data_IF_197885649110
#
_entry.id   IF_197885649110
#
_cell.length_a   1.000
_cell.length_b   1.000
_cell.length_c   1.000
_cell.angle_alpha   90.00
_cell.angle_beta   90.00
_cell.angle_gamma   90.00
#
_symmetry.space_group_name_H-M   'P 1'
#
loop_
_entity.id
_entity.type
_entity.pdbx_description
1 polymer ?
#
# COMPACT_ATOMS: atom_id res chain seq x y z
N UNK A 1 6.07 -33.88 -1.31
CA UNK A 1 7.04 -33.20 -2.00
C UNK A 1 7.49 -31.89 -0.90
N UNK A 2 8.07 -32.34 0.50
CA UNK A 2 7.94 -31.94 1.47
C UNK A 2 9.10 -31.71 2.67
N UNK A 3 10.55 -32.16 2.05
CA UNK A 3 11.34 -32.22 2.68
C UNK A 3 12.80 -31.76 1.96
N UNK A 4 12.86 -30.50 1.56
CA UNK A 4 14.16 -30.12 0.58
C UNK A 4 14.09 -28.56 1.30
N UNK A 5 13.57 -27.86 2.19
CA UNK A 5 13.52 -26.86 2.49
C UNK A 5 14.68 -26.18 3.65
N UNK A 6 15.53 -27.25 4.04
CA UNK A 6 15.87 -26.89 5.31
C UNK A 6 17.34 -26.44 5.53
N UNK A 7 18.06 -26.19 4.76
CA UNK A 7 19.98 -26.61 4.10
C UNK A 7 20.11 -25.51 4.57
N UNK A 8 19.92 -24.15 5.02
CA UNK A 8 20.08 -23.20 4.89
C UNK A 8 19.48 -21.44 5.77
N UNK A 9 18.37 -21.85 6.79
CA UNK A 9 17.99 -21.14 7.49
C UNK A 9 18.52 -21.38 8.48
N UNK A 10 18.67 -20.00 9.18
CA UNK A 10 19.12 -19.53 10.76
C UNK A 10 18.02 -19.13 11.00
N UNK A 11 17.64 -19.73 12.32
CA UNK A 11 16.48 -19.62 13.46
C UNK A 11 17.24 -19.67 15.05
N UNK A 12 16.98 -17.90 15.09
CA UNK A 12 17.70 -18.06 16.63
C UNK A 12 16.97 -16.78 17.42
N UNK A 13 16.30 -17.34 18.97
CA UNK A 13 15.63 -16.23 19.99
C UNK A 13 17.13 -15.62 20.68
N UNK A 14 17.33 -14.17 20.10
CA UNK A 14 17.95 -13.75 20.77
C UNK A 14 17.92 -12.39 21.68
N UNK A 15 17.85 -11.84 22.71
CA UNK A 15 17.57 -10.56 23.25
C UNK A 15 18.27 -9.55 22.06
N UNK A 16 17.75 -7.84 22.95
CA UNK A 16 18.18 -6.55 21.72
C UNK A 16 19.92 -6.23 22.23
N UNK A 17 20.62 -6.81 23.22
CA UNK A 17 21.66 -6.64 23.00
C UNK A 17 22.72 -7.72 21.88
N UNK A 18 21.90 -8.96 21.97
CA UNK A 18 22.77 -9.67 20.78
C UNK A 18 22.35 -8.93 19.77
N UNK A 19 21.03 -9.20 19.17
CA UNK A 19 20.79 -8.24 18.20
C UNK A 19 21.22 -7.38 17.47
N UNK A 20 21.31 -6.65 18.33
CA UNK A 20 22.59 -4.74 17.79
C UNK A 20 24.14 -5.16 18.62
N UNK A 21 24.94 -6.09 18.40
CA UNK A 21 26.31 -6.57 18.64
C UNK A 21 26.55 -6.23 17.34
N UNK A 22 27.85 -5.74 18.29
CA UNK A 22 28.76 -5.34 16.93
C UNK A 22 28.89 -6.02 15.48
N UNK A 23 28.37 -6.90 15.48
CA UNK A 23 28.69 -7.96 14.14
C UNK A 23 27.34 -7.76 13.30
N UNK A 24 26.07 -7.10 13.42
CA UNK A 24 24.94 -7.15 12.94
C UNK A 24 24.77 -5.67 12.31
N UNK A 25 24.18 -5.31 11.12
CA UNK A 25 23.60 -4.11 10.41
C UNK A 25 22.55 -4.58 9.97
N UNK A 26 21.50 -3.68 9.69
CA UNK A 26 20.38 -3.91 9.47
C UNK A 26 19.88 -2.84 8.49
N UNK A 27 19.07 -3.39 7.02
CA UNK A 27 18.76 -2.13 6.33
C UNK A 27 17.48 -2.13 5.97
N UNK A 28 16.74 -1.58 5.95
CA UNK A 28 15.37 -1.34 5.28
C UNK A 28 15.59 -1.18 3.97
N UNK A 29 15.47 -2.18 3.20
CA UNK A 29 15.67 -2.22 1.45
C UNK A 29 14.17 -1.46 0.67
N UNK A 30 14.53 -0.97 -0.58
CA UNK A 30 13.44 0.14 -0.90
C UNK A 30 12.38 -0.56 -1.63
N UNK A 31 12.36 -1.58 -1.39
CA UNK A 31 10.74 -2.42 -1.56
C UNK A 31 9.86 -2.53 -0.80
N UNK A 32 10.45 -2.00 0.78
CA UNK A 32 10.07 -1.81 1.88
C UNK A 32 9.06 -0.47 1.89
N UNK A 33 7.95 -0.55 2.91
CA UNK A 33 6.99 0.77 3.02
C UNK A 33 8.41 1.75 3.76
N UNK A 34 8.12 3.06 3.81
CA UNK A 34 8.40 4.01 4.69
C UNK A 34 7.72 3.56 5.90
N UNK A 35 8.51 3.98 6.94
CA UNK A 35 8.32 3.87 8.85
C UNK A 35 6.84 4.65 8.44
N UNK A 36 5.64 4.13 9.28
CA UNK A 36 4.11 4.36 9.05
C UNK A 36 3.58 3.88 10.45
N UNK A 37 4.14 3.50 11.58
CA UNK A 37 3.25 3.37 12.68
C UNK A 37 3.24 4.85 13.21
N UNK A 38 1.44 4.77 13.70
CA UNK A 38 0.47 5.54 14.45
C UNK A 38 1.13 5.42 16.03
N UNK A 39 0.48 6.29 16.59
CA UNK A 39 0.69 7.09 17.58
C UNK A 39 0.11 5.39 18.68
N UNK A 40 -1.31 4.69 18.13
CA UNK A 40 -1.59 3.65 18.62
C UNK A 40 -0.47 2.92 18.76
N UNK A 41 0.04 2.16 17.44
CA UNK A 41 1.02 0.95 17.70
C UNK A 41 2.19 1.79 18.40
N UNK A 42 2.16 2.81 18.32
CA UNK A 42 3.63 3.50 19.31
C UNK A 42 3.38 3.09 21.12
N UNK A 43 2.31 3.42 21.34
CA UNK A 43 1.48 3.85 22.68
C UNK A 43 1.39 2.05 22.80
N UNK A 44 0.71 0.94 22.35
CA UNK A 44 0.93 -0.38 22.37
C UNK A 44 2.31 -0.83 22.97
N UNK A 45 3.29 -0.45 21.90
CA UNK A 45 4.72 -1.16 21.99
C UNK A 45 5.35 -0.39 23.37
N UNK A 46 5.31 1.10 23.84
CA UNK A 46 5.68 1.52 25.20
C UNK A 46 4.99 1.00 25.96
N UNK A 47 4.55 0.97 26.15
CA UNK A 47 2.77 0.46 27.63
C UNK A 47 3.26 -1.16 27.71
N UNK A 48 3.70 -1.76 26.82
CA UNK A 48 3.54 -3.18 26.93
C UNK A 48 4.67 -3.27 27.89
N UNK A 49 6.11 -2.86 27.51
CA UNK A 49 7.58 -2.75 27.79
C UNK A 49 7.50 -2.32 29.17
N UNK A 50 6.48 -1.05 29.51
CA UNK A 50 6.16 -0.68 30.76
C UNK A 50 5.50 -1.49 31.58
N UNK A 51 4.38 -2.27 31.39
CA UNK A 51 3.49 -3.16 32.22
C UNK A 51 3.91 -5.07 31.83
N UNK A 52 5.25 -5.12 31.57
CA UNK A 52 5.76 -6.20 31.02
C UNK A 52 6.31 -6.98 32.44
N UNK A 53 6.12 -8.19 33.08
CA UNK A 53 6.83 -8.72 34.22
C UNK A 53 8.72 -8.30 34.13
N UNK A 54 9.28 -8.18 34.96
CA UNK A 54 10.79 -8.15 35.11
C UNK A 54 11.15 -9.39 35.08
N UNK A 55 10.38 -10.91 35.46
CA UNK A 55 11.67 -11.57 35.84
C UNK A 55 11.59 -12.64 35.00
N UNK A 56 10.46 -12.11 33.61
CA UNK A 56 10.50 -13.19 32.61
C UNK A 56 11.38 -12.47 31.60
N UNK A 57 11.54 -13.05 30.09
CA UNK A 57 12.04 -12.71 28.78
C UNK A 57 10.29 -12.06 28.00
N UNK A 58 10.90 -10.99 27.57
CA UNK A 58 9.81 -10.96 26.95
C UNK A 58 9.29 -10.49 25.35
N UNK A 59 8.73 -11.19 24.83
CA UNK A 59 8.91 -11.88 23.22
C UNK A 59 8.45 -10.16 22.49
N UNK A 60 9.04 -9.82 21.99
CA UNK A 60 8.93 -8.63 21.04
C UNK A 60 8.60 -9.15 19.41
N UNK A 61 8.35 -10.76 19.26
CA UNK A 61 7.64 -10.93 18.36
C UNK A 61 9.17 -11.26 16.90
N UNK A 62 8.83 -11.43 15.86
CA UNK A 62 9.44 -12.26 14.50
C UNK A 62 9.88 -11.47 13.62
N UNK A 63 11.30 -11.41 13.37
CA UNK A 63 12.20 -10.69 11.87
C UNK A 63 12.32 -11.80 11.34
N UNK A 64 12.12 -11.46 10.23
CA UNK A 64 12.46 -12.11 8.95
C UNK A 64 13.56 -10.95 7.93
N UNK A 65 14.85 -11.70 7.71
CA UNK A 65 15.55 -10.98 7.10
C UNK A 65 16.41 -11.94 5.93
N UNK A 66 16.97 -11.00 5.23
CA UNK A 66 17.76 -11.48 4.03
C UNK A 66 19.49 -11.43 3.98
N UNK A 67 20.26 -12.48 4.27
CA UNK A 67 21.52 -11.98 4.31
C UNK A 67 21.88 -11.84 3.16
N UNK A 68 22.95 -9.98 2.77
CA UNK A 68 23.39 -9.21 1.90
C UNK A 68 24.56 -9.85 1.98
N UNK A 69 25.32 -9.90 2.97
CA UNK A 69 26.70 -10.30 3.17
C UNK A 69 27.04 -10.45 4.47
N UNK A 70 28.10 -11.77 4.35
CA UNK A 70 28.93 -12.17 5.75
C UNK A 70 30.11 -11.77 5.27
N UNK A 71 30.82 -10.79 5.98
CA UNK A 71 32.39 -10.77 6.00
C UNK A 71 32.94 -10.92 7.41
N UNK A 72 33.79 -11.31 7.50
CA UNK A 72 34.66 -11.34 8.63
C UNK A 72 34.09 -11.55 10.16
N UNK A 73 32.80 -12.47 9.89
CA UNK A 73 31.85 -12.30 11.30
C UNK A 73 30.74 -11.30 11.26
N UNK A 74 31.37 -10.17 10.20
CA UNK A 74 29.94 -9.09 9.93
C UNK A 74 29.28 -9.44 8.90
N UNK A 75 27.56 -9.11 9.51
CA UNK A 75 26.41 -9.90 9.24
C UNK A 75 25.97 -8.59 8.37
N UNK A 76 25.63 -8.65 7.22
CA UNK A 76 24.79 -7.29 6.81
C UNK A 76 23.05 -7.78 6.17
N UNK A 77 22.14 -7.75 6.81
CA UNK A 77 20.73 -7.66 6.88
C UNK A 77 20.01 -6.79 5.59
N UNK A 78 19.20 -6.91 4.95
CA UNK A 78 18.23 -6.56 4.17
C UNK A 78 16.72 -7.05 5.46
N UNK A 79 16.40 -6.25 6.07
CA UNK A 79 14.90 -6.62 6.69
C UNK A 79 13.75 -6.57 5.84
N UNK A 80 12.98 -8.35 5.73
CA UNK A 80 12.10 -8.51 5.12
C UNK A 80 10.38 -8.59 5.58
N UNK A 81 10.67 -8.69 7.21
CA UNK A 81 9.67 -8.30 8.21
C UNK A 81 10.29 -7.83 9.59
N UNK A 82 9.19 -7.22 10.20
CA UNK A 82 9.62 -6.61 11.51
C UNK A 82 10.16 -4.97 11.33
N UNK A 83 9.74 -4.22 10.01
CA UNK A 83 10.94 -3.46 9.81
C UNK A 83 10.06 -2.10 10.91
N UNK A 84 9.04 -1.82 11.13
CA UNK A 84 8.73 -0.77 11.72
C UNK A 84 8.32 -1.04 13.50
N UNK A 85 8.53 -2.03 13.31
CA UNK A 85 9.00 -2.55 15.08
C UNK A 85 10.57 -2.38 15.38
N UNK A 86 11.49 -3.13 14.94
CA UNK A 86 12.61 -2.71 14.74
C UNK A 86 13.11 -1.00 14.92
N UNK A 87 12.84 -0.13 13.50
CA UNK A 87 12.83 1.34 13.48
C UNK A 87 12.49 1.97 15.17
N UNK A 88 11.07 1.38 15.34
CA UNK A 88 10.37 1.58 16.69
C UNK A 88 11.29 1.75 18.20
N UNK A 89 11.66 0.65 17.84
CA UNK A 89 12.87 -0.17 19.31
C UNK A 89 13.78 1.06 18.90
N UNK A 90 14.71 1.33 17.71
CA UNK A 90 15.77 1.95 17.73
C UNK A 90 15.45 3.64 18.28
N UNK A 91 14.01 4.09 18.17
CA UNK A 91 13.88 5.32 18.03
C UNK A 91 14.03 5.19 19.98
N UNK A 92 12.72 3.97 20.46
CA UNK A 92 13.09 4.36 21.88
C UNK A 92 14.39 4.12 22.74
N UNK A 93 15.60 3.12 22.62
CA UNK A 93 16.78 3.55 22.48
C UNK A 93 17.42 4.79 22.45
N UNK A 94 17.06 5.51 21.26
CA UNK A 94 17.81 7.17 21.35
C UNK A 94 16.87 7.83 22.27
N UNK A 95 15.48 7.46 22.64
CA UNK A 95 15.17 8.30 23.82
C UNK A 95 15.33 7.95 24.80
N UNK A 96 15.54 6.89 25.07
CA UNK A 96 16.47 6.36 26.28
C UNK A 96 17.87 6.79 26.75
N UNK A 97 18.55 7.48 25.30
CA UNK A 97 20.03 7.59 25.85
C UNK A 97 20.08 8.92 26.08
N UNK A 98 18.83 10.00 25.77
CA UNK A 98 19.00 11.57 25.98
C UNK A 98 17.88 11.06 27.01
N UNK A 99 17.42 10.52 27.92
CA UNK A 99 16.41 10.64 29.25
C UNK A 99 16.97 11.25 29.53
N UNK A 100 16.58 12.30 30.86
CA UNK A 100 17.01 13.26 32.15
C UNK A 100 17.24 12.41 33.03
N UNK A 101 17.15 10.57 33.09
CA UNK A 101 17.55 9.35 33.82
C UNK A 101 18.86 9.17 33.84
N UNK A 102 19.69 9.36 32.45
CA UNK A 102 20.88 9.20 32.50
C UNK A 102 22.05 10.28 31.87
N UNK A 103 21.45 11.68 32.10
CA UNK A 103 21.93 12.62 32.45
C UNK A 103 23.36 12.82 32.80
N UNK A 104 23.94 12.30 34.20
CA UNK A 104 24.97 12.51 34.65
C UNK A 104 25.83 10.64 34.21
N UNK A 105 24.60 9.76 33.38
CA UNK A 105 25.69 8.25 33.07
C UNK A 105 25.63 8.38 31.91
N UNK A 106 27.48 9.12 31.49
CA UNK A 106 27.69 9.01 30.71
C UNK A 106 28.06 7.21 29.68
N UNK A 107 28.69 6.80 30.59
CA UNK A 107 29.04 5.16 30.49
C UNK A 107 27.22 4.84 29.99
N UNK A 108 26.54 4.68 30.33
CA UNK A 108 25.08 4.73 29.78
C UNK A 108 24.86 4.64 28.66
N UNK A 109 24.57 6.10 28.40
CA UNK A 109 24.57 6.98 27.22
C UNK A 109 25.39 6.16 26.25
N UNK A 110 26.62 6.00 26.50
CA UNK A 110 27.89 4.88 25.52
C UNK A 110 26.85 4.12 24.81
N UNK A 111 26.80 3.26 26.09
CA UNK A 111 26.60 1.66 26.37
C UNK A 111 25.37 1.56 24.91
N UNK A 112 24.23 2.63 25.52
CA UNK A 112 22.82 2.49 24.30
C UNK A 112 23.61 3.23 22.82
N UNK A 113 24.27 4.15 22.94
CA UNK A 113 25.03 4.85 21.13
C UNK A 113 24.99 3.48 20.27
N UNK A 114 25.88 2.97 21.20
CA UNK A 114 26.52 1.71 20.23
C UNK A 114 26.04 0.54 19.53
N UNK A 115 24.73 0.21 20.20
CA UNK A 115 23.55 -0.31 20.28
C UNK A 115 22.78 0.24 18.78
N UNK A 116 22.92 1.79 18.59
CA UNK A 116 21.97 2.39 17.81
C UNK A 116 23.02 3.01 16.64
N UNK A 117 24.50 2.89 16.38
CA UNK A 117 25.54 3.31 15.76
C UNK A 117 26.89 2.51 16.12
N UNK A 118 27.43 1.86 15.40
CA UNK A 118 28.60 2.13 15.14
C UNK A 118 29.49 3.39 15.39
N UNK A 119 30.54 3.49 16.52
CA UNK A 119 31.44 4.37 16.37
C UNK A 119 33.31 4.19 15.74
N UNK A 120 33.48 5.07 15.08
CA UNK A 120 34.82 5.22 13.95
C UNK A 120 35.89 5.23 15.03
N UNK A 121 36.60 3.90 14.62
CA UNK A 121 37.64 3.56 16.00
C UNK A 121 38.78 4.11 14.67
N UNK A 122 39.90 5.09 14.00
CA UNK A 122 40.82 5.48 13.56
C UNK A 122 41.57 4.78 13.18
N UNK A 123 42.18 3.58 14.98
CA UNK A 123 43.40 3.19 14.84
C UNK A 123 43.26 1.92 13.95
N UNK A 124 41.87 1.29 14.58
CA UNK A 124 41.44 -0.05 14.26
C UNK A 124 40.83 0.04 12.28
N UNK A 125 40.77 1.42 12.12
CA UNK A 125 40.56 1.40 10.95
C UNK A 125 38.93 0.75 10.46
N UNK A 126 38.07 1.66 11.45
CA UNK A 126 36.92 1.04 11.45
C UNK A 126 35.54 1.98 11.26
N UNK A 127 35.03 2.56 10.53
CA UNK A 127 34.16 3.27 10.22
C UNK A 127 33.03 3.48 11.16
N UNK A 128 32.45 4.66 11.07
CA UNK A 128 31.21 5.02 11.56
C UNK A 128 30.21 4.18 10.91
N UNK A 129 29.27 3.65 11.14
CA UNK A 129 28.23 2.50 10.54
C UNK A 129 26.93 2.47 11.64
N UNK A 130 25.66 2.66 11.13
CA UNK A 130 24.68 2.85 11.53
C UNK A 130 24.05 1.29 11.78
N UNK A 131 23.71 0.64 13.23
CA UNK A 131 22.61 -0.28 12.92
C UNK A 131 21.97 -0.77 12.33
N UNK A 132 20.61 0.35 12.06
CA UNK A 132 20.14 0.63 11.58
C UNK A 132 19.97 1.67 10.24
N UNK A 133 19.60 1.01 8.87
CA UNK A 133 19.61 2.16 8.06
C UNK A 133 18.19 1.85 7.40
N UNK A 134 17.95 3.15 8.01
CA UNK A 134 16.58 3.66 7.41
C UNK A 134 16.28 4.17 5.85
N UNK A 135 15.54 4.29 4.80
CA UNK A 135 15.47 5.09 3.71
C UNK A 135 15.24 6.71 4.01
N UNK A 136 14.95 7.07 5.03
CA UNK A 136 14.84 8.75 5.08
C UNK A 136 16.32 9.03 6.07
N UNK A 137 17.03 8.35 5.62
CA UNK A 137 18.75 8.69 6.39
C UNK A 137 18.95 10.07 7.00
N UNK A 138 19.08 11.30 6.21
CA UNK A 138 19.10 12.33 6.61
C UNK A 138 18.49 13.01 8.13
N UNK A 139 16.57 12.28 7.95
CA UNK A 139 15.99 13.01 9.08
C UNK A 139 16.29 12.04 10.53
N UNK A 140 16.62 10.41 10.00
CA UNK A 140 16.70 9.54 11.17
C UNK A 140 17.94 9.70 11.69
N UNK A 141 19.08 9.91 10.85
CA UNK A 141 20.15 10.26 11.74
C UNK A 141 20.46 11.75 12.16
N UNK A 142 19.74 12.81 12.03
CA UNK A 142 19.08 14.20 12.73
C UNK A 142 18.56 13.50 14.14
N UNK A 143 17.66 13.22 13.89
CA UNK A 143 16.52 12.62 15.41
C UNK A 143 17.12 11.32 16.15
N UNK A 144 17.81 10.44 15.43
CA UNK A 144 17.89 9.04 16.38
C UNK A 144 19.19 8.75 16.60
N UNK A 145 20.09 8.91 15.55
CA UNK A 145 21.64 9.00 15.94
C UNK A 145 22.08 9.93 16.18
N UNK A 146 22.13 11.04 16.31
CA UNK A 146 22.58 12.34 16.88
C UNK A 146 22.37 12.37 18.04
N UNK A 147 23.84 12.02 18.98
CA UNK A 147 23.49 12.41 20.81
C UNK A 147 22.47 13.61 20.98
N UNK A 148 21.62 13.44 22.13
CA UNK A 148 20.95 14.51 22.08
C UNK A 148 19.31 14.76 21.22
N UNK A 149 19.56 14.43 19.69
CA UNK A 149 18.65 14.86 18.86
C UNK A 149 17.73 14.42 19.21
N UNK A 150 17.19 13.36 20.10
CA UNK A 150 15.23 13.08 20.37
C UNK A 150 14.78 14.18 21.19
N UNK A 151 15.78 15.56 21.69
CA UNK A 151 15.44 16.21 22.68
C UNK A 151 15.69 17.59 21.84
N UNK A 152 15.97 17.77 21.06
CA UNK A 152 15.80 18.77 19.93
C UNK A 152 14.68 19.46 19.35
N UNK A 153 14.13 20.43 20.20
CA UNK A 153 12.91 20.80 19.58
C UNK A 153 13.14 21.89 18.59
N UNK A 154 14.79 22.45 18.19
CA UNK A 154 14.77 24.03 17.52
C UNK A 154 14.13 24.07 16.12
N UNK A 155 13.61 22.92 15.64
CA UNK A 155 13.45 23.12 14.49
C UNK A 155 11.80 22.00 14.05
N UNK A 156 11.13 21.65 15.29
CA UNK A 156 9.29 21.02 14.77
C UNK A 156 8.74 21.97 13.94
N UNK A 157 8.96 23.07 14.05
CA UNK A 157 7.96 23.97 12.82
C UNK A 157 8.65 24.12 11.14
N UNK A 158 9.79 23.32 11.03
CA UNK A 158 10.25 23.38 10.03
C UNK A 158 10.70 21.79 9.37
N UNK A 159 9.94 20.77 9.83
CA UNK A 159 9.85 19.43 9.35
C UNK A 159 9.66 19.58 7.78
N UNK A 160 10.12 19.31 6.77
CA UNK A 160 9.76 19.96 5.33
C UNK A 160 9.34 18.00 4.75
N UNK A 161 9.31 17.15 5.39
CA UNK A 161 9.03 16.13 4.86
C UNK A 161 8.07 15.33 5.62
N UNK A 162 7.09 14.55 5.47
CA UNK A 162 6.07 13.27 6.09
C UNK A 162 6.69 12.64 6.76
N UNK A 163 8.12 11.70 6.33
CA UNK A 163 9.06 11.02 7.15
C UNK A 163 9.91 11.50 8.68
N UNK A 164 10.27 13.07 8.51
CA UNK A 164 10.37 13.22 9.85
C UNK A 164 9.62 13.48 10.98
N UNK A 165 8.36 13.81 10.53
CA UNK A 165 7.20 14.13 11.29
C UNK A 165 7.09 12.53 12.15
N UNK A 166 6.92 11.67 11.91
CA UNK A 166 6.48 10.79 11.85
C UNK A 166 7.46 10.41 13.06
N UNK A 167 9.55 10.15 13.18
CA UNK A 167 9.57 10.23 13.63
C UNK A 167 9.75 10.83 15.04
N UNK A 168 9.55 12.26 14.84
CA UNK A 168 9.87 13.11 15.88
C UNK A 168 7.52 12.92 17.12
N UNK A 169 6.76 12.22 16.19
CA UNK A 169 5.88 11.95 16.59
C UNK A 169 5.75 10.72 17.72
N UNK A 170 6.77 9.78 17.36
CA UNK A 170 7.37 8.64 18.45
C UNK A 170 8.36 9.14 19.19
N UNK A 171 8.87 9.87 18.95
CA UNK A 171 9.99 10.51 20.18
C UNK A 171 9.37 11.24 21.12
N UNK A 172 8.47 12.15 20.84
CA UNK A 172 7.64 12.59 21.72
C UNK A 172 6.49 11.91 22.54
N UNK A 173 5.61 10.89 21.67
CA UNK A 173 5.16 10.21 22.62
C UNK A 173 5.90 9.34 23.63
N UNK A 174 7.20 8.50 23.23
CA UNK A 174 8.28 7.86 23.91
C UNK A 174 8.93 8.77 25.01
N UNK A 175 9.34 9.63 24.50
CA UNK A 175 9.58 10.84 25.91
C UNK A 175 8.44 11.32 27.00
N UNK A 176 7.37 11.62 26.49
CA UNK A 176 6.35 11.54 27.25
C UNK A 176 6.14 10.74 28.60
N UNK A 177 6.43 8.95 27.85
CA UNK A 177 5.80 8.16 28.73
C UNK A 177 7.14 7.95 29.62
N UNK A 178 8.38 8.24 29.14
CA UNK A 178 9.74 8.15 29.88
C UNK A 178 9.86 9.74 30.86
N UNK A 179 9.47 10.55 30.49
CA UNK A 179 9.29 11.59 31.91
C UNK A 179 8.39 11.08 32.90
N UNK A 180 7.36 10.27 32.52
CA UNK A 180 6.45 10.37 33.50
C UNK A 180 6.34 9.33 34.26
N UNK A 181 7.79 8.34 34.19
CA UNK A 181 8.41 7.25 34.95
C UNK A 181 9.63 7.76 36.46
N UNK A 182 9.13 7.53 37.25
CA UNK A 182 10.47 7.29 38.13
C UNK A 182 12.28 7.34 37.32
N UNK A 183 13.36 7.86 37.99
CA UNK A 183 14.63 7.14 37.87
C UNK A 183 14.43 5.73 37.85
N UNK A 184 14.73 4.86 38.71
CA UNK A 184 14.82 4.00 39.09
C UNK A 184 14.29 2.78 37.91
N UNK A 185 12.60 3.68 37.49
CA UNK A 185 11.95 2.70 36.18
C UNK A 185 12.32 3.17 34.90
N UNK A 186 13.03 3.98 34.75
CA UNK A 186 13.26 4.06 33.32
C UNK A 186 14.86 3.07 33.43
N UNK A 187 15.95 3.23 34.38
CA UNK A 187 16.91 2.23 34.71
C UNK A 187 16.44 0.91 34.75
N UNK A 188 15.62 0.83 35.15
CA UNK A 188 15.23 -0.57 35.15
C UNK A 188 14.42 -1.39 33.68
N UNK A 189 13.57 -0.38 32.86
CA UNK A 189 13.35 -0.40 31.52
C UNK A 189 14.32 -0.58 30.51
N UNK A 190 15.10 0.35 30.83
CA UNK A 190 16.90 0.40 29.74
C UNK A 190 17.18 -1.38 29.82
N UNK A 191 17.68 -1.64 30.89
CA UNK A 191 18.09 -2.94 31.78
C UNK A 191 17.04 -3.87 30.82
N UNK A 192 15.64 -4.14 30.94
CA UNK A 192 14.96 -4.86 30.43
C UNK A 192 14.93 -4.56 29.21
N UNK A 193 14.81 -3.64 28.58
CA UNK A 193 14.74 -4.36 27.16
C UNK A 193 16.06 -4.42 26.75
N UNK A 194 17.53 -4.29 26.90
CA UNK A 194 18.27 -4.38 26.86
C UNK A 194 18.64 -6.07 26.72
N UNK A 195 18.44 -6.89 27.84
CA UNK A 195 18.86 -7.71 28.03
C UNK A 195 17.66 -9.09 28.40
N UNK A 196 16.38 -8.73 28.52
CA UNK A 196 14.94 -9.53 28.72
C UNK A 196 14.36 -9.75 27.25
N UNK A 197 14.30 -8.64 26.63
CA UNK A 197 13.29 -8.39 25.43
C UNK A 197 13.96 -9.15 24.15
N UNK A 198 13.01 -9.82 23.70
CA UNK A 198 13.92 -11.13 23.14
C UNK A 198 13.30 -11.00 21.84
N UNK A 199 13.63 -11.03 20.20
CA UNK A 199 12.82 -11.52 19.04
C UNK A 199 13.66 -12.95 18.35
N UNK A 200 12.62 -13.54 17.52
CA UNK A 200 13.25 -14.56 17.22
C UNK A 200 13.36 -13.99 15.33
N UNK A 201 14.90 -14.03 14.61
CA UNK A 201 15.07 -13.73 13.66
C UNK A 201 15.08 -15.05 12.68
N UNK A 202 14.45 -14.94 11.63
CA UNK A 202 14.98 -16.05 10.59
C UNK A 202 15.52 -15.19 9.96
N UNK A 203 16.80 -15.58 9.44
CA UNK A 203 17.61 -15.08 8.17
C UNK A 203 17.82 -16.40 7.13
N UNK A 204 17.15 -15.84 6.02
CA UNK A 204 17.57 -16.50 4.61
C UNK A 204 18.93 -16.05 3.96
N UNK A 205 19.36 -16.86 3.40
CA UNK A 205 20.61 -16.57 2.19
C UNK A 205 20.45 -15.41 0.56
N UNK A 206 18.27 -16.15 0.57
CA UNK A 206 18.04 -15.57 -0.39
C UNK A 206 17.21 -14.84 -0.32
N UNK A 207 16.86 -13.63 -0.98
CA UNK A 207 15.63 -12.36 -1.05
C UNK A 207 14.86 -13.77 -0.82
N UNK A 208 14.35 -14.38 -2.26
CA UNK A 208 13.11 -15.29 -2.37
C UNK A 208 12.65 -16.09 -1.37
N UNK A 209 13.79 -16.74 -0.93
CA UNK A 209 13.35 -17.41 0.53
C UNK A 209 12.85 -16.52 1.92
N UNK A 210 14.25 -15.39 1.75
CA UNK A 210 13.63 -14.62 3.31
C UNK A 210 12.28 -13.90 2.56
N UNK A 211 11.32 -13.84 1.71
CA UNK A 211 10.15 -12.87 0.90
C UNK A 211 9.11 -14.45 1.28
N UNK A 212 9.47 -15.60 1.09
CA UNK A 212 8.51 -16.75 1.28
C UNK A 212 8.31 -16.96 2.99
N UNK A 213 9.34 -16.69 3.78
CA UNK A 213 8.99 -16.66 4.77
C UNK A 213 8.17 -15.87 5.63
N UNK A 214 8.48 -14.47 5.07
CA UNK A 214 7.86 -13.44 5.23
C UNK A 214 6.11 -13.60 5.16
N UNK A 215 5.55 -14.14 3.81
CA UNK A 215 4.32 -14.42 3.35
C UNK A 215 3.77 -15.60 4.42
N UNK A 216 4.77 -16.26 4.69
CA UNK A 216 4.05 -17.77 5.64
C UNK A 216 4.04 -16.93 7.10
N UNK A 217 4.69 -16.09 7.57
CA UNK A 217 4.76 -15.85 8.63
C UNK A 217 3.60 -15.08 8.71
N UNK A 218 3.26 -14.14 7.73
CA UNK A 218 2.05 -13.03 7.85
C UNK A 218 0.81 -13.56 7.43
N UNK A 219 0.58 -14.88 7.12
CA UNK A 219 -0.73 -15.16 6.22
C UNK A 219 -0.94 -15.83 7.54
N UNK A 220 -0.18 -16.01 8.68
CA UNK A 220 -0.72 -16.44 10.20
C UNK A 220 -1.73 -15.55 11.29
N UNK A 221 -1.09 -14.45 10.82
CA UNK A 221 -1.30 -12.83 11.69
C UNK A 221 -1.99 -11.96 10.65
N UNK A 222 -2.01 -10.71 11.25
CA UNK A 222 -2.52 -9.28 10.30
C UNK A 222 -2.36 -9.64 8.96
N UNK A 223 -2.87 -9.59 7.99
CA UNK A 223 -2.64 -9.39 6.72
C UNK A 223 -2.30 -8.21 6.42
N UNK A 224 -0.77 -8.69 5.08
CA UNK A 224 -0.44 -7.53 4.36
C UNK A 224 -1.32 -6.85 3.44
N UNK A 225 -1.07 -6.02 2.94
CA UNK A 225 -1.54 -5.68 2.03
C UNK A 225 -1.23 -6.14 0.67
N UNK A 226 -2.13 -6.55 0.16
CA UNK A 226 -1.50 -7.62 -1.05
C UNK A 226 -0.80 -6.85 -2.57
N UNK A 227 -0.98 -5.30 -2.11
CA UNK A 227 -0.57 -4.23 -2.72
C UNK A 227 1.36 -3.91 -2.73
N UNK A 228 1.50 -4.13 -1.73
CA UNK A 228 2.83 -4.27 -0.61
C UNK A 228 3.50 -5.30 -1.35
N UNK A 229 3.09 -6.81 -1.07
CA UNK A 229 3.95 -7.87 -1.61
C UNK A 229 4.14 -7.52 -2.84
N UNK A 230 2.74 -7.12 -4.13
CA UNK A 230 2.92 -6.30 -5.70
C UNK A 230 4.48 -5.39 -5.77
N UNK A 231 4.41 -5.03 -4.78
CA UNK A 231 5.64 -3.88 -4.68
C UNK A 231 6.83 -4.53 -4.79
N UNK A 232 6.54 -5.19 -3.51
CA UNK A 232 8.22 -5.95 -3.67
C UNK A 232 8.36 -6.75 -4.36
N UNK A 233 7.63 -7.80 -5.05
CA UNK A 233 7.87 -8.45 -6.19
C UNK A 233 8.13 -7.63 -7.33
N UNK A 234 7.93 -6.53 -7.47
CA UNK A 234 8.19 -5.81 -8.87
C UNK A 234 9.38 -5.11 -8.73
N UNK A 235 9.57 -5.14 -7.43
CA UNK A 235 11.18 -4.40 -6.96
C UNK A 235 11.98 -5.30 -6.14
N UNK A 236 12.05 -6.33 -6.74
CA UNK A 236 13.05 -6.88 -6.45
C UNK A 236 13.85 -7.92 -6.92
N UNK A 237 14.90 -7.83 -6.36
CA UNK A 237 16.66 -7.98 -7.01
C UNK A 237 16.77 -8.42 -8.28
N UNK A 238 15.84 -9.80 -8.57
CA UNK A 238 15.87 -10.69 -9.50
C UNK A 238 15.37 -10.15 -10.56
N UNK A 239 14.61 -8.49 -10.83
CA UNK A 239 13.95 -8.00 -11.40
C UNK A 239 14.43 -6.77 -11.95
N UNK A 240 15.13 -6.17 -10.78
CA UNK A 240 15.51 -4.78 -10.75
C UNK A 240 16.68 -5.01 -10.08
N UNK A 241 17.37 -5.22 -11.17
CA UNK A 241 19.20 -5.41 -10.70
C UNK A 241 19.79 -4.26 -9.99
N UNK A 242 19.75 -3.07 -10.72
CA UNK A 242 20.46 -2.09 -10.56
C UNK A 242 19.53 -1.09 -8.77
N UNK A 243 20.38 -0.91 -7.73
CA UNK A 243 20.03 -0.46 -7.30
C UNK A 243 19.87 1.10 -6.94
N UNK A 244 20.02 1.96 -7.80
CA UNK A 244 19.76 3.13 -8.32
C UNK A 244 18.14 3.52 -8.68
N UNK A 245 17.91 1.90 -9.98
CA UNK A 245 16.44 2.21 -10.14
C UNK A 245 15.36 1.50 -9.12
N UNK A 246 16.16 0.57 -8.23
CA UNK A 246 14.85 -0.11 -7.87
C UNK A 246 14.52 1.03 -6.50
N UNK A 247 15.76 2.18 -6.05
CA UNK A 247 15.10 3.33 -5.31
C UNK A 247 14.50 4.50 -6.19
N UNK A 248 14.50 4.35 -7.53
CA UNK A 248 14.19 5.35 -8.31
C UNK A 248 12.50 5.25 -8.59
N UNK A 249 12.58 3.81 -8.89
CA UNK A 249 10.84 3.16 -8.67
C UNK A 249 9.58 3.25 -7.57
N UNK A 250 10.60 2.54 -6.78
CA UNK A 250 10.05 2.60 -4.69
C UNK A 250 9.47 4.15 -4.94
N UNK A 251 10.53 5.19 -4.93
CA UNK A 251 10.22 6.59 -4.81
C UNK A 251 8.79 6.67 -5.78
N UNK A 252 8.68 6.61 -7.21
CA UNK A 252 7.61 7.07 -7.85
C UNK A 252 6.51 6.19 -7.04
N UNK A 253 6.50 4.79 -6.79
CA UNK A 253 5.67 3.84 -6.44
C UNK A 253 5.06 4.63 -4.94
N UNK A 254 6.09 5.27 -4.03
CA UNK A 254 5.13 6.14 -3.09
C UNK A 254 4.46 7.20 -3.47
N UNK A 255 5.04 7.88 -4.57
CA UNK A 255 4.60 9.28 -4.78
C UNK A 255 2.64 9.17 -5.76
N UNK A 256 3.10 7.79 -6.09
CA UNK A 256 1.50 7.40 -6.73
C UNK A 256 0.56 7.10 -5.75
N UNK A 257 1.04 6.53 -4.92
CA UNK A 257 0.18 6.51 -3.28
C UNK A 257 -0.15 7.45 -2.68
N UNK A 258 0.48 8.28 -2.03
CA UNK A 258 0.24 9.90 -1.64
C UNK A 258 -0.29 10.64 -2.60
N UNK A 259 -0.29 10.62 -3.75
CA UNK A 259 -0.85 11.54 -4.82
C UNK A 259 -2.60 11.24 -4.62
N UNK A 260 -2.64 9.79 -4.55
CA UNK A 260 -4.40 9.43 -4.30
C UNK A 260 -4.71 8.66 -3.65
N UNK A 261 -4.08 8.78 -2.12
CA UNK A 261 -4.11 8.24 -1.30
C UNK A 261 -4.43 6.62 -1.09
N UNK A 262 -3.97 5.94 0.08
CA UNK A 262 -3.66 4.49 0.39
C UNK A 262 -5.15 3.96 -0.22
N UNK A 263 -6.82 4.38 -0.02
CA UNK A 263 -7.66 3.75 0.07
C UNK A 263 -7.93 3.55 -1.77
N UNK A 264 -7.49 4.83 -2.51
CA UNK A 264 -7.74 4.82 -3.46
C UNK A 264 -6.92 4.35 -4.53
N UNK A 265 -5.71 3.85 -4.06
CA UNK A 265 -4.77 3.19 -4.48
C UNK A 265 -4.67 2.00 -4.86
N UNK A 266 -4.95 0.90 -3.31
CA UNK A 266 -5.90 0.18 -3.30
C UNK A 266 -6.88 -0.50 -4.30
N UNK A 267 -7.66 1.11 -4.93
CA UNK A 267 -9.45 0.62 -5.83
C UNK A 267 -8.51 0.36 -7.38
N UNK A 268 -7.41 1.16 -7.72
CA UNK A 268 -6.77 1.18 -8.98
C UNK A 268 -6.30 -0.31 -8.92
N UNK A 269 -5.92 -1.38 -8.45
CA UNK A 269 -5.16 -2.41 -8.66
C UNK A 269 -6.47 -3.15 -8.70
N UNK A 270 -7.37 -3.09 -7.82
CA UNK A 270 -8.91 -4.04 -8.25
C UNK A 270 -9.65 -3.27 -10.09
N UNK A 271 -9.46 -2.47 -9.96
CA UNK A 271 -10.15 -1.39 -11.27
C UNK A 271 -8.76 -2.51 -12.55
N UNK A 272 -7.31 -2.42 -12.22
CA UNK A 272 -6.49 -2.62 -12.96
C UNK A 272 -6.39 -4.38 -13.39
N UNK A 273 -7.11 -5.03 -12.12
CA UNK A 273 -6.85 -6.28 -12.13
C UNK A 273 -8.28 -6.63 -13.53
N UNK A 274 -9.23 -6.03 -13.03
CA UNK A 274 -10.95 -5.94 -14.03
C UNK A 274 -10.80 -5.58 -15.25
N UNK A 275 -9.52 -4.52 -15.42
CA UNK A 275 -9.47 -4.34 -16.83
C UNK A 275 -8.65 -5.18 -18.03
N UNK A 276 -7.93 -5.93 -17.19
CA UNK A 276 -6.84 -7.27 -17.98
C UNK A 276 -7.70 -8.05 -17.84
N UNK A 277 -8.27 -8.96 -17.19
CA UNK A 277 -9.00 -9.72 -16.58
C UNK A 277 -10.38 -10.05 -16.79
N UNK A 278 -10.87 -9.17 -17.09
CA UNK A 278 -12.45 -8.81 -17.75
C UNK A 278 -13.52 -10.07 -17.15
N UNK A 279 -13.06 -10.64 -16.18
CA UNK A 279 -13.79 -11.91 -15.43
C UNK A 279 -13.92 -11.14 -13.96
N UNK A 280 -15.12 -11.87 -13.34
CA UNK A 280 -15.43 -11.63 -12.25
C UNK A 280 -14.01 -12.52 -11.02
N UNK A 281 -13.63 -11.83 -9.84
CA UNK A 281 -12.65 -12.27 -9.13
C UNK A 281 -13.08 -13.78 -8.88
N UNK A 282 -11.57 -14.48 -8.64
CA UNK A 282 -12.26 -15.81 -8.77
C UNK A 282 -11.00 -16.13 -7.91
N UNK A 283 -10.05 -15.54 -6.93
CA UNK A 283 -8.86 -15.54 -6.29
C UNK A 283 -8.55 -14.34 -5.46
N UNK A 284 -7.23 -14.06 -4.80
CA UNK A 284 -6.38 -13.51 -3.92
C UNK A 284 -6.13 -12.53 -5.35
N UNK A 285 -6.25 -10.79 -4.57
CA UNK A 285 -5.72 -10.10 -5.92
C UNK A 285 -4.31 -10.20 -6.27
N UNK A 286 -3.41 -10.56 -5.65
CA UNK A 286 -1.78 -10.93 -5.88
C UNK A 286 -1.44 -11.95 -6.82
N UNK A 287 -2.62 -13.58 -6.59
CA UNK A 287 -2.10 -14.24 -7.53
C UNK A 287 -3.17 -14.09 -8.54
N UNK A 288 -4.18 -13.36 -8.44
CA UNK A 288 -5.03 -12.90 -10.00
C UNK A 288 -3.80 -12.13 -10.83
N UNK A 289 -2.80 -11.30 -10.21
CA UNK A 289 -2.01 -10.43 -10.49
C UNK A 289 -0.52 -11.24 -11.31
N UNK A 290 -0.25 -12.14 -10.40
CA UNK A 290 0.80 -12.92 -10.72
C UNK A 290 0.64 -14.39 -12.11
N UNK A 291 -0.56 -14.22 -12.07
CA UNK A 291 -1.02 -15.94 -12.90
C UNK A 291 -1.43 -15.30 -13.66
N UNK A 292 -2.19 -14.22 -13.88
CA UNK A 292 -3.39 -13.61 -14.98
C UNK A 292 -2.69 -12.69 -15.27
N UNK A 293 -2.13 -11.78 -15.25
CA UNK A 293 -1.61 -10.09 -15.80
C UNK A 293 -0.40 -10.19 -16.00
N UNK A 294 0.42 -10.13 -15.07
CA UNK A 294 2.00 -10.43 -15.43
C UNK A 294 2.96 -11.42 -16.42
N UNK A 295 3.72 -10.50 -17.26
CA UNK A 295 4.21 -11.62 -17.94
C UNK A 295 2.74 -12.07 -18.57
N UNK A 296 1.95 -11.86 -19.17
CA UNK A 296 0.68 -12.47 -20.20
C UNK A 296 0.93 -11.28 -21.71
N UNK A 297 0.40 -11.68 -22.14
CA UNK A 297 0.34 -11.36 -23.52
C UNK A 297 -0.70 -10.14 -23.53
N UNK A 298 -0.42 -8.86 -23.92
CA UNK A 298 -0.97 -7.74 -23.95
C UNK A 298 -1.36 -6.76 -22.45
N UNK A 299 -0.58 -7.82 -21.58
CA UNK A 299 -0.36 -7.00 -19.84
C UNK A 299 1.28 -6.46 -19.74
N UNK A 300 1.25 -5.85 -18.60
CA UNK A 300 2.19 -5.51 -18.66
C UNK A 300 3.39 -6.58 -18.02
N UNK A 301 5.22 -6.40 -18.69
CA UNK A 301 6.20 -7.22 -17.39
C UNK A 301 6.11 -6.89 -16.00
N UNK A 302 6.67 -7.70 -15.43
CA UNK A 302 6.95 -7.31 -13.71
C UNK A 302 8.02 -5.93 -14.12
N UNK A 303 8.57 -5.33 -13.13
CA UNK A 303 9.57 -4.50 -12.82
C UNK A 303 9.12 -3.04 -13.43
N UNK A 304 9.59 -2.65 -14.28
CA UNK A 304 9.99 -1.44 -15.02
C UNK A 304 8.16 -0.92 -16.12
N UNK A 305 8.03 -2.13 -16.36
CA UNK A 305 7.36 -2.07 -17.71
C UNK A 305 5.67 -1.99 -16.39
N UNK A 306 5.28 -2.82 -15.15
CA UNK A 306 3.89 -2.70 -14.52
C UNK A 306 4.43 -1.56 -14.14
N UNK A 307 5.49 -1.07 -13.52
CA UNK A 307 5.40 0.59 -12.70
C UNK A 307 4.99 1.28 -13.61
N UNK A 308 5.66 1.21 -14.64
CA UNK A 308 5.04 2.52 -15.35
C UNK A 308 3.44 2.43 -15.77
N UNK A 309 3.25 1.53 -16.30
CA UNK A 309 1.30 1.15 -16.55
C UNK A 309 0.67 1.78 -15.66
N UNK A 310 1.32 1.28 -14.47
CA UNK A 310 0.75 1.71 -12.93
C UNK A 310 0.28 3.16 -13.03
N UNK A 311 1.51 3.54 -13.11
CA UNK A 311 1.10 5.26 -12.80
C UNK A 311 0.78 5.47 -14.39
N UNK A 312 0.42 4.98 -15.66
CA UNK A 312 -0.62 5.65 -16.74
C UNK A 312 -2.08 5.39 -16.04
N UNK A 313 -2.07 4.20 -15.40
CA UNK A 313 -3.75 3.92 -14.80
C UNK A 313 -3.81 5.44 -13.37
N UNK A 314 -2.87 5.61 -12.36
CA UNK A 314 -2.77 6.08 -11.38
C UNK A 314 -3.08 7.67 -12.18
N UNK A 315 -2.88 8.25 -13.07
CA UNK A 315 -2.81 9.80 -13.47
C UNK A 315 -4.35 9.60 -14.03
N UNK A 316 -5.02 7.97 -15.07
CA UNK A 316 -5.72 8.38 -15.84
C UNK A 316 -6.79 8.34 -14.22
N UNK A 317 -6.61 7.23 -13.08
CA UNK A 317 -8.02 6.75 -11.97
C UNK A 317 -7.99 8.81 -11.39
N UNK A 318 -6.79 9.36 -11.18
CA UNK A 318 -6.72 10.70 -10.76
C UNK A 318 -7.95 11.77 -11.26
N UNK A 319 -7.50 12.00 -12.76
CA UNK A 319 -8.10 12.91 -13.67
C UNK A 319 -9.71 12.56 -13.77
N UNK A 320 -10.07 11.27 -13.41
CA UNK A 320 -11.03 10.95 -13.93
C UNK A 320 -12.38 10.63 -12.86
N UNK A 321 -11.88 10.32 -11.78
CA UNK A 321 -12.43 10.57 -9.59
C UNK A 321 -12.18 10.91 -9.00
N UNK A 322 -11.16 11.76 -9.17
CA UNK A 322 -10.68 11.99 -7.91
C UNK A 322 -10.29 13.94 -8.36
N UNK A 323 -9.67 14.65 -9.11
CA UNK A 323 -9.44 15.97 -9.34
C UNK A 323 -10.89 16.21 -10.47
N UNK A 324 -11.66 15.01 -11.32
CA UNK A 324 -12.79 15.50 -12.08
C UNK A 324 -12.48 16.39 -13.18
N UNK A 325 -10.80 16.36 -13.61
CA UNK A 325 -10.58 17.17 -14.72
C UNK A 325 -10.41 16.98 -15.74
N UNK A 326 -10.63 15.34 -16.47
CA UNK A 326 -9.82 14.76 -17.71
C UNK A 326 -10.95 15.36 -19.02
N UNK A 327 -11.80 16.21 -19.07
CA UNK A 327 -12.66 17.02 -19.99
C UNK A 327 -12.70 18.52 -19.86
N UNK A 328 -11.77 19.42 -18.66
CA UNK A 328 -11.85 20.66 -18.54
C UNK A 328 -11.70 21.35 -19.76
N UNK A 329 -10.63 20.74 -20.96
CA UNK A 329 -11.13 21.61 -21.98
C UNK A 329 -11.62 21.25 -23.18
N UNK A 330 -12.56 20.22 -22.70
CA UNK A 330 -14.46 20.82 -23.97
C UNK A 330 -15.50 21.71 -22.40
N UNK A 331 -15.24 22.64 -23.10
CA UNK A 331 -16.17 23.73 -22.98
C UNK A 331 -17.83 23.15 -22.73
N UNK A 332 -18.43 22.62 -23.90
CA UNK A 332 -19.85 21.96 -23.70
C UNK A 332 -19.80 20.86 -22.80
N UNK A 333 -18.53 19.78 -22.36
CA UNK A 333 -19.14 19.17 -21.64
C UNK A 333 -18.79 19.09 -19.96
N UNK A 334 -17.57 20.05 -20.11
CA UNK A 334 -16.48 20.14 -18.78
C UNK A 334 -17.67 19.81 -17.30
N UNK A 335 -18.54 20.71 -17.09
CA UNK A 335 -19.21 21.01 -16.76
C UNK A 335 -20.12 20.12 -16.24
N UNK A 336 -20.86 19.26 -17.44
CA UNK A 336 -21.97 18.34 -17.04
C UNK A 336 -20.94 16.86 -16.80
N UNK A 337 -20.16 16.90 -17.35
CA UNK A 337 -19.16 15.87 -16.87
C UNK A 337 -18.57 15.55 -15.56
N UNK A 338 -18.12 16.92 -15.07
CA UNK A 338 -18.00 17.13 -13.36
C UNK A 338 -19.32 16.69 -12.43
N UNK A 339 -20.34 17.16 -13.40
CA UNK A 339 -21.70 17.06 -12.13
C UNK A 339 -21.82 15.86 -12.24
N UNK A 340 -22.01 14.50 -13.11
CA UNK A 340 -22.54 13.94 -13.31
C UNK A 340 -21.36 12.65 -13.12
N UNK A 341 -20.02 12.67 -13.11
CA UNK A 341 -19.29 12.10 -12.66
C UNK A 341 -18.94 12.13 -11.00
N UNK A 342 -18.82 13.57 -10.10
CA UNK A 342 -18.89 13.69 -8.78
C UNK A 342 -20.41 12.79 -8.44
N UNK A 343 -21.44 13.00 -8.77
CA UNK A 343 -22.96 12.08 -8.27
C UNK A 343 -22.66 10.48 -8.49
N UNK A 344 -21.79 10.16 -9.47
CA UNK A 344 -21.41 8.67 -9.38
C UNK A 344 -20.48 8.54 -8.34
N UNK A 345 -18.82 9.25 -8.13
CA UNK A 345 -18.29 8.88 -7.62
C UNK A 345 -19.00 8.64 -5.99
N UNK A 346 -19.69 9.88 -5.74
CA UNK A 346 -19.79 9.80 -4.31
C UNK A 346 -21.11 8.33 -3.90
N UNK A 347 -22.28 8.58 -4.50
CA UNK A 347 -23.22 7.65 -4.42
C UNK A 347 -23.12 5.87 -5.57
N UNK A 348 -22.04 5.86 -6.27
CA UNK A 348 -22.10 4.83 -6.84
C UNK A 348 -21.06 3.83 -5.94
N UNK A 349 -21.60 2.90 -4.78
CA UNK A 349 -21.02 2.07 -3.97
C UNK A 349 -20.23 0.75 -5.09
N UNK A 350 -20.42 0.43 -5.86
CA UNK A 350 -20.02 -0.52 -6.67
C UNK A 350 -18.83 0.19 -7.62
N UNK A 351 -17.74 -0.98 -8.09
CA UNK A 351 -16.37 -0.70 -8.60
C UNK A 351 -16.01 -0.61 -9.66
N UNK A 352 -16.82 -1.72 -10.75
CA UNK A 352 -16.77 -2.11 -11.77
C UNK A 352 -16.89 -1.43 -12.75
N UNK A 353 -18.23 0.12 -12.49
CA UNK A 353 -18.01 1.06 -13.43
C UNK A 353 -16.77 1.65 -13.57
N UNK A 354 -16.23 1.84 -12.63
CA UNK A 354 -14.90 2.78 -12.57
C UNK A 354 -13.74 1.77 -13.13
N UNK A 355 -14.07 0.87 -12.99
CA UNK A 355 -12.78 -0.27 -14.50
C UNK A 355 -13.52 0.49 -16.16
N UNK A 356 -14.78 0.48 -16.11
CA UNK A 356 -15.16 0.27 -17.76
C UNK A 356 -14.91 1.84 -18.37
N UNK A 357 -15.09 3.23 -17.53
CA UNK A 357 -14.62 4.10 -17.84
C UNK A 357 -13.54 4.06 -17.57
N UNK A 358 -12.23 3.96 -16.93
CA UNK A 358 -10.93 3.42 -17.01
C UNK A 358 -10.54 2.85 -18.67
N UNK A 359 -10.61 1.81 -19.07
CA UNK A 359 -11.20 1.35 -20.05
C UNK A 359 -11.17 1.60 -21.41
N UNK A 360 -12.30 2.90 -21.14
CA UNK A 360 -12.88 3.12 -22.03
C UNK A 360 -11.63 5.10 -22.26
N UNK A 361 -11.45 5.14 -21.67
CA UNK A 361 -10.58 6.64 -21.73
C UNK A 361 -8.95 6.32 -22.35
N UNK A 362 -9.03 4.98 -21.62
CA UNK A 362 -7.64 4.22 -22.26
C UNK A 362 -7.62 3.76 -23.65
N UNK A 363 -8.55 3.35 -24.26
CA UNK A 363 -8.76 3.05 -25.72
C UNK A 363 -9.05 4.28 -26.47
N UNK A 364 -10.00 5.21 -26.27
CA UNK A 364 -10.81 5.71 -26.76
C UNK A 364 -10.44 7.54 -27.01
N UNK A 365 -9.70 8.05 -25.53
CA UNK A 365 -9.50 9.25 -24.65
C UNK A 365 -11.02 9.85 -24.37
N UNK A 366 -10.40 11.15 -24.77
CA UNK A 366 -12.10 12.09 -24.37
C UNK A 366 -13.39 12.00 -25.66
N UNK A 367 -12.59 11.56 -26.77
CA UNK A 367 -13.53 10.93 -27.60
C UNK A 367 -15.07 10.08 -27.02
N UNK A 368 -16.50 11.26 -27.17
CA UNK A 368 -17.30 10.25 -26.51
C UNK A 368 -17.25 10.02 -25.21
N UNK A 369 -16.12 10.20 -24.37
CA UNK A 369 -16.20 9.36 -22.53
C UNK A 369 -17.73 9.91 -22.09
N UNK A 370 -18.22 11.35 -22.43
CA UNK A 370 -19.76 11.90 -21.69
C UNK A 370 -20.80 10.75 -22.08
N UNK A 371 -20.71 10.69 -23.46
CA UNK A 371 -21.91 9.47 -23.71
C UNK A 371 -21.62 8.91 -23.35
N UNK A 372 -20.50 8.03 -22.64
CA UNK A 372 -20.67 6.69 -22.30
C UNK A 372 -20.70 6.83 -20.83
N UNK A 373 -20.54 8.22 -20.48
CA UNK A 373 -20.61 7.89 -19.22
C UNK A 373 -22.28 7.77 -18.45
N UNK A 374 -22.67 8.73 -19.43
CA UNK A 374 -24.60 8.49 -19.82
C UNK A 374 -25.11 6.98 -19.49
N UNK A 375 -24.35 6.45 -20.08
CA UNK A 375 -24.86 5.12 -20.57
C UNK A 375 -24.32 3.95 -19.46
N UNK A 376 -22.95 4.08 -18.78
CA UNK A 376 -22.85 3.45 -17.49
C UNK A 376 -24.05 3.78 -16.48
N UNK A 377 -24.32 5.13 -16.35
CA UNK A 377 -25.08 6.04 -15.12
C UNK A 377 -26.39 5.17 -15.40
N UNK A 378 -26.99 4.80 -16.75
CA UNK A 378 -28.19 4.59 -17.37
C UNK A 378 -28.83 3.28 -16.58
N UNK A 379 -27.03 1.90 -16.90
CA UNK A 379 -27.35 0.77 -16.63
C UNK A 379 -26.90 0.37 -14.95
N UNK A 380 -26.16 1.53 -14.43
CA UNK A 380 -26.33 1.42 -13.05
C UNK A 380 -27.83 1.13 -12.14
N UNK A 381 -28.37 2.38 -12.38
CA UNK A 381 -29.68 2.90 -12.06
C UNK A 381 -30.77 1.45 -12.52
N UNK A 382 -30.59 1.53 -13.54
CA UNK A 382 -31.72 0.75 -14.15
C UNK A 382 -31.41 -0.73 -13.08
N UNK A 383 -30.00 -1.53 -13.21
CA UNK A 383 -29.58 -2.57 -12.11
C UNK A 383 -30.43 -2.46 -10.56
N UNK A 384 -30.22 -1.26 -10.49
CA UNK A 384 -30.46 -0.62 -8.94
C UNK A 384 -32.07 -0.74 -8.83
N UNK A 385 -32.44 -0.31 -9.23
CA UNK A 385 -34.31 -0.18 -9.33
C UNK A 385 -34.63 -1.55 -9.56
N UNK A 386 -33.91 -2.56 -10.43
CA UNK A 386 -34.27 -3.83 -10.94
C UNK A 386 -33.57 -4.79 -9.41
N UNK A 387 -32.85 -4.13 -8.49
CA UNK A 387 -32.11 -5.09 -7.46
C UNK A 387 -31.18 -6.23 -8.08
N UNK A 388 -30.85 -6.23 -9.12
CA UNK A 388 -30.18 -6.61 -9.72
C UNK A 388 -28.66 -7.02 -8.85
N UNK A 389 -28.34 -8.26 -8.77
CA UNK A 389 -27.33 -8.82 -7.47
C UNK A 389 -26.11 -8.28 -8.54
N UNK A 390 -24.83 -7.94 -7.00
CA UNK A 390 -23.83 -7.34 -7.36
C UNK A 390 -23.08 -8.31 -8.59
N UNK A 391 -23.29 -10.00 -8.64
CA UNK A 391 -22.35 -10.84 -9.26
C UNK A 391 -22.73 -10.57 -11.08
N UNK A 392 -24.19 -10.35 -10.71
CA UNK A 392 -24.92 -10.52 -12.30
C UNK A 392 -24.61 -9.41 -13.23
N UNK A 393 -23.79 -8.02 -11.96
CA UNK A 393 -23.84 -6.76 -12.72
C UNK A 393 -22.66 -6.89 -13.35
N UNK A 394 -21.58 -7.57 -13.22
CA UNK A 394 -19.78 -7.85 -13.63
C UNK A 394 -20.61 -8.37 -14.86
N UNK A 395 -21.02 -9.48 -15.32
CA UNK A 395 -21.16 -9.96 -16.49
C UNK A 395 -21.41 -8.72 -17.76
N UNK A 396 -22.56 -7.49 -17.26
CA UNK A 396 -22.84 -6.59 -18.29
C UNK A 396 -22.13 -5.62 -18.41
N UNK A 397 -20.80 -5.15 -17.34
CA UNK A 397 -19.89 -4.41 -17.40
C UNK A 397 -19.11 -5.05 -18.45
N UNK A 398 -18.29 -6.43 -18.12
CA UNK A 398 -17.43 -7.53 -18.72
C UNK A 398 -17.63 -7.34 -20.37
N UNK A 399 -18.77 -7.85 -20.57
CA UNK A 399 -19.64 -8.07 -21.88
C UNK A 399 -18.85 -6.36 -22.84
N UNK A 400 -19.48 -5.27 -22.19
CA UNK A 400 -19.22 -4.18 -22.82
C UNK A 400 -17.45 -3.37 -23.24
N UNK A 401 -17.03 -3.97 -21.48
CA UNK A 401 -15.18 -4.07 -21.93
C UNK A 401 -14.78 -4.82 -22.98
N UNK A 402 -14.97 -5.74 -23.40
CA UNK A 402 -14.36 -6.70 -24.58
C UNK A 402 -14.86 -6.06 -25.82
N UNK A 403 -16.38 -5.82 -26.29
CA UNK A 403 -17.03 -5.54 -27.06
C UNK A 403 -16.35 -3.76 -27.27
N UNK A 404 -15.68 -2.69 -26.77
CA UNK A 404 -14.95 -1.46 -26.82
C UNK A 404 -14.36 -1.52 -28.50
N UNK A 405 -16.05 -0.45 -28.87
CA UNK A 405 -16.02 -0.46 -30.20
C UNK A 405 -16.69 1.05 -29.86
N UNK A 406 -15.78 1.83 -30.69
CA UNK A 406 -16.15 3.12 -30.64
C UNK A 406 -18.10 3.51 -31.05
N UNK A 407 -18.78 4.32 -30.49
CA UNK A 407 -20.23 4.35 -30.48
C UNK A 407 -20.37 4.61 -31.86
N UNK A 408 -20.64 3.56 -32.51
CA UNK A 408 -21.28 3.93 -34.10
C UNK A 408 -22.80 3.45 -33.68
N UNK A 409 -23.43 4.35 -33.37
CA UNK A 409 -25.07 4.46 -33.23
C UNK A 409 -25.38 3.61 -32.32
N UNK A 410 -25.06 3.76 -30.82
CA UNK A 410 -26.48 4.16 -29.95
C UNK A 410 -27.40 4.99 -30.70
N UNK A 411 -28.45 4.25 -31.34
CA UNK A 411 -29.16 5.27 -31.93
C UNK A 411 -30.38 5.03 -30.51
N UNK A 412 -30.38 5.93 -29.63
CA UNK A 412 -31.00 6.47 -28.96
C UNK A 412 -32.34 6.59 -29.87
N UNK A 413 -33.82 6.21 -30.03
CA UNK A 413 -34.55 6.82 -30.92
C UNK A 413 -34.61 8.34 -30.45
N UNK A 414 -34.76 9.40 -30.60
CA UNK A 414 -35.07 10.08 -30.00
C UNK A 414 -36.52 10.57 -29.92
N UNK A 415 -36.69 10.73 -28.31
CA UNK A 415 -37.78 11.64 -28.07
C UNK A 415 -37.73 12.93 -28.04
N UNK A 416 -37.59 13.26 -29.34
CA UNK A 416 -37.48 14.99 -29.84
C UNK A 416 -38.54 15.23 -30.65
N UNK A 417 -40.21 14.94 -29.97
CA UNK A 417 -40.88 15.51 -30.40
C UNK A 417 -42.19 15.78 -29.44
N UNK A 418 -41.67 16.79 -28.66
CA UNK A 418 -42.40 17.92 -27.95
C UNK A 418 -42.19 19.33 -27.49
N UNK A 419 -42.22 20.17 -28.33
CA UNK A 419 -42.18 21.66 -29.07
C UNK A 419 -42.78 22.03 -30.67
N UNK A 420 -44.05 22.03 -30.27
CA UNK A 420 -44.76 22.54 -31.38
C UNK A 420 -46.06 23.31 -30.22
N UNK A 421 -45.99 24.54 -30.28
CA UNK A 421 -47.19 25.20 -29.83
C UNK A 421 -48.61 24.74 -30.14
N UNK A 422 -48.94 23.88 -29.27
CA UNK A 422 -50.72 24.44 -29.31
C UNK A 422 -51.75 24.69 -28.00
N UNK A 423 -52.35 25.37 -28.10
CA UNK A 423 -53.37 25.45 -26.59
C UNK A 423 -53.79 24.28 -26.10
N UNK A 424 -54.31 24.45 -25.18
CA UNK A 424 -54.56 23.58 -24.06
C UNK A 424 -56.45 23.65 -24.54
N UNK A 425 -56.82 22.70 -24.79
CA UNK A 425 -58.28 22.37 -25.16
C UNK A 425 -58.83 20.85 -24.62
N UNK A 426 -59.86 21.33 -23.92
CA UNK A 426 -60.70 20.35 -23.12
C UNK A 426 -60.44 18.98 -24.02
N UNK A 427 -60.83 17.91 -22.93
CA UNK A 427 -60.89 16.27 -23.14
C UNK A 427 -62.42 15.96 -23.31
N UNK A 428 -62.46 15.24 -24.16
CA UNK A 428 -63.45 14.22 -24.48
C UNK A 428 -63.43 13.33 -25.44
N UNK A 429 -63.65 12.06 -25.93
CA UNK A 429 -63.18 10.40 -26.03
C UNK A 429 -63.46 9.79 -26.72
N UNK A 430 -62.06 9.26 -27.04
CA UNK A 430 -62.79 7.68 -27.77
C UNK A 430 -62.34 7.22 -28.90
N UNK A 431 -61.19 6.95 -30.00
CA UNK A 431 -61.23 5.44 -30.87
C UNK A 431 -60.01 5.46 -31.30
N UNK A 432 -59.41 4.32 -31.71
CA UNK A 432 -58.61 3.27 -32.21
C UNK A 432 -57.20 4.03 -32.21
N UNK A 433 -56.06 3.38 -32.48
CA UNK A 433 -55.09 2.93 -32.35
C UNK A 433 -54.33 2.22 -30.98
N UNK A 434 -53.67 1.08 -31.29
CA UNK A 434 -52.47 0.12 -32.04
C UNK A 434 -51.12 0.21 -30.90
N UNK A 435 -50.30 -1.13 -31.25
CA UNK A 435 -49.74 -1.78 -30.28
C UNK A 435 -48.36 -1.39 -29.15
N UNK A 436 -48.56 -1.62 -28.27
CA UNK A 436 -46.95 -1.70 -27.32
C UNK A 436 -46.05 -2.83 -27.96
N UNK A 437 -45.26 -2.63 -28.55
CA UNK A 437 -43.88 -3.44 -28.75
C UNK A 437 -43.39 -3.52 -27.58
N UNK A 438 -43.61 -4.83 -26.77
CA UNK A 438 -42.84 -5.85 -25.44
C UNK A 438 -41.23 -5.48 -26.22
N UNK A 439 -39.96 -5.59 -25.98
CA UNK A 439 -38.93 -6.39 -26.55
C UNK A 439 -38.65 -7.79 -25.95
N UNK A 440 -38.78 -8.57 -27.44
CA UNK A 440 -38.28 -10.13 -26.99
C UNK A 440 -37.28 -10.23 -26.80
N UNK A 441 -36.53 -10.84 -25.30
CA UNK A 441 -35.04 -11.76 -25.38
C UNK A 441 -35.07 -12.94 -26.06
N UNK A 442 -34.34 -13.02 -27.26
CA UNK A 442 -34.59 -13.84 -28.46
C UNK A 442 -34.20 -15.11 -27.76
N UNK A 443 -35.07 -16.09 -27.89
CA UNK A 443 -34.87 -17.48 -27.97
C UNK A 443 -33.23 -18.41 -28.46
N UNK A 444 -32.59 -18.50 -27.28
CA UNK A 444 -31.67 -19.98 -28.09
C UNK A 444 -32.59 -21.02 -28.19
N UNK A 445 -32.42 -21.64 -29.32
CA UNK A 445 -33.17 -22.94 -29.82
C UNK A 445 -32.88 -24.06 -28.79
N UNK A 446 -33.89 -24.56 -28.07
CA UNK A 446 -34.13 -25.66 -27.22
C UNK A 446 -34.28 -27.00 -28.45
N UNK A 447 -33.40 -27.91 -28.80
CA UNK A 447 -33.60 -28.30 -29.50
C UNK A 447 -34.23 -29.78 -28.16
N UNK A 448 -35.56 -30.20 -28.72
CA UNK A 448 -35.84 -31.31 -27.64
C UNK A 448 -35.59 -32.68 -27.80
N UNK A 449 -35.97 -33.19 -26.76
CA UNK A 449 -36.17 -34.63 -26.34
C UNK A 449 -36.89 -34.65 -25.26
N UNK A 450 -37.90 -35.04 -24.99
CA UNK A 450 -38.22 -35.71 -23.48
C UNK A 450 -37.55 -36.97 -22.69
N UNK A 451 -37.33 -36.88 -21.59
CA UNK A 451 -37.79 -37.97 -20.57
C UNK A 451 -36.57 -38.00 -19.54
#
# INVERSE_FOLDING_TARGET
>A
MENALASNLTSNTVNIDKLFDKQNFFKIPDYQRPFSWDIDNLSDLIDDLITAPRDADYFLGTLVLHTVSTERGVHVYDVVDGQQRLTSLCILLACLRDSHAFTDSSDVRRQIQEKIQQEKQSLSGIPARNRLRVRDLAAFDKVVITPGGTRDNTEIERAIGNGEQKYRTAVELFHRRLDSLSHPEVVNLAEFIVQRCVVVYLAASSFEEAFRLFTVVNDRGRQLRRIDVLKANNLAPHVIPDDEDRRHYAEKWEAMEEKVGEKSFEEIFRSMRLVYVQEKPQGDLLKEFENRILGKTGAPSPGEDFIRKLNDFVDLYDSLFISIDYLADDPNCSAKFETLMSAMVAEFNANEWRAAVLRFAEKFGKSTLYKFLLAIEKIFLTHWVQGVRKDERYSTYTERYSRALPPKAVEFERCDNADDGRQFGEASPIAGGEYFPVLYVGDASLDGRPY
#
